data_IF_090964787563
#
_entry.id   IF_090964787563
#
_cell.length_a   1.000
_cell.length_b   1.000
_cell.length_c   1.000
_cell.angle_alpha   90.00
_cell.angle_beta   90.00
_cell.angle_gamma   90.00
#
_symmetry.space_group_name_H-M   'P 1'
#
loop_
_entity.id
_entity.type
_entity.pdbx_description
1 polymer ?
#
# COMPACT_ATOMS: atom_id res chain seq x y z
N UNK A 1 17.79 1.79 -8.27
CA UNK A 1 16.93 1.21 -9.69
C UNK A 1 15.89 0.82 -8.84
N UNK A 2 14.40 1.37 -9.95
CA UNK A 2 13.09 0.74 -9.30
C UNK A 2 13.14 -0.09 -10.18
N UNK A 3 12.41 -1.13 -9.13
CA UNK A 3 11.75 -2.69 -9.16
C UNK A 3 10.32 -2.79 -9.21
N UNK A 4 9.37 -3.26 -9.86
CA UNK A 4 8.15 -3.69 -10.31
C UNK A 4 7.63 -4.92 -10.03
N UNK A 5 6.98 -5.02 -9.06
CA UNK A 5 6.32 -6.61 -8.73
C UNK A 5 5.15 -6.24 -9.05
N UNK A 6 4.83 -7.25 -9.99
CA UNK A 6 3.43 -7.61 -11.00
C UNK A 6 2.48 -8.61 -10.33
N UNK A 7 1.42 -8.40 -9.83
CA UNK A 7 1.01 -9.77 -9.24
C UNK A 7 -0.35 -9.64 -9.56
N UNK A 8 -0.84 -10.85 -10.19
CA UNK A 8 -1.57 -11.05 -10.49
C UNK A 8 -3.32 -11.38 -9.78
N UNK A 9 -2.63 -11.10 -8.72
CA UNK A 9 -3.96 -11.88 -7.80
C UNK A 9 -3.57 -12.01 -6.80
N UNK A 10 -3.50 -11.16 -5.12
CA UNK A 10 -3.07 -11.45 -4.24
C UNK A 10 -3.68 -11.29 -3.09
N UNK A 11 -4.55 -12.44 -2.36
CA UNK A 11 -5.31 -12.12 -1.30
C UNK A 11 -4.46 -12.56 -0.04
N UNK A 12 -4.61 -10.79 0.68
CA UNK A 12 -4.01 -10.64 2.23
C UNK A 12 -4.64 -11.88 2.81
N UNK A 13 -3.55 -12.47 3.66
CA UNK A 13 -4.19 -13.79 4.44
C UNK A 13 -3.36 -15.15 4.37
N UNK A 14 -2.83 -15.08 3.50
CA UNK A 14 -1.88 -16.25 3.26
C UNK A 14 -0.13 -15.98 3.65
N UNK A 15 0.30 -16.81 4.89
CA UNK A 15 1.40 -16.27 5.53
C UNK A 15 2.97 -16.98 4.33
N UNK A 16 2.48 -17.25 3.71
CA UNK A 16 3.55 -17.65 2.42
C UNK A 16 3.25 -16.37 1.85
N UNK A 17 3.13 -14.86 1.65
CA UNK A 17 2.98 -13.73 0.98
C UNK A 17 4.02 -14.19 0.32
N UNK A 18 4.65 -14.61 -1.09
CA UNK A 18 5.38 -14.56 -1.61
C UNK A 18 6.11 -13.25 -2.21
N UNK A 19 5.35 -12.36 -2.11
CA UNK A 19 4.94 -10.65 -2.33
C UNK A 19 6.41 -10.47 -1.12
N UNK A 20 6.06 -10.78 0.17
CA UNK A 20 6.87 -10.12 1.28
C UNK A 20 8.22 -10.30 1.02
N UNK A 21 8.60 -11.90 0.21
CA UNK A 21 9.68 -12.16 0.21
C UNK A 21 10.57 -11.43 -0.78
N UNK A 22 9.83 -11.11 -1.88
CA UNK A 22 10.34 -10.43 -2.83
C UNK A 22 10.84 -8.69 -2.23
N UNK A 23 9.40 -8.45 -1.37
CA UNK A 23 10.19 -6.70 -0.97
C UNK A 23 10.88 -6.97 -0.14
N UNK A 24 11.24 -7.96 0.49
CA UNK A 24 12.68 -8.13 1.54
C UNK A 24 14.13 -7.89 0.30
N UNK A 25 13.67 -8.83 -0.47
CA UNK A 25 14.69 -8.89 -1.44
C UNK A 25 14.87 -7.52 -2.28
N UNK A 26 14.00 -7.18 -2.55
CA UNK A 26 14.31 -5.53 -3.49
C UNK A 26 14.38 -4.66 -2.62
N UNK A 27 14.05 -4.84 -1.73
CA UNK A 27 14.35 -3.51 -0.97
C UNK A 27 15.22 -3.76 -0.19
N UNK A 28 16.26 -5.01 0.40
CA UNK A 28 17.62 -5.32 1.00
C UNK A 28 17.44 -4.85 2.31
N UNK A 29 16.13 -4.65 3.11
CA UNK A 29 15.97 -4.21 4.41
C UNK A 29 15.05 -5.41 5.07
N UNK A 30 15.35 -5.89 6.51
CA UNK A 30 15.02 -7.11 6.92
C UNK A 30 12.98 -6.20 7.47
N UNK A 31 12.95 -5.16 8.41
CA UNK A 31 11.93 -3.96 8.15
C UNK A 31 11.78 -2.75 7.32
N UNK A 32 11.26 -3.23 5.95
CA UNK A 32 11.26 -2.34 5.22
C UNK A 32 10.11 -1.34 5.64
N UNK A 33 9.85 -0.21 5.62
CA UNK A 33 8.60 0.59 5.26
C UNK A 33 7.78 0.19 3.93
N UNK A 34 6.35 0.39 4.27
CA UNK A 34 5.86 -0.25 3.54
C UNK A 34 4.27 0.30 3.50
N UNK A 35 3.82 0.92 2.55
CA UNK A 35 2.58 2.04 2.63
C UNK A 35 1.66 0.91 1.17
N UNK A 36 0.17 1.06 1.81
CA UNK A 36 -0.84 0.61 1.47
C UNK A 36 -1.63 2.15 0.89
N UNK A 37 -1.60 2.02 -0.82
CA UNK A 37 -2.84 2.82 -1.74
C UNK A 37 -3.53 2.18 -1.54
N UNK A 38 -4.74 2.00 -0.58
CA UNK A 38 -6.12 1.44 -0.80
C UNK A 38 -7.16 1.64 -1.54
N UNK A 39 -7.27 2.90 -2.67
CA UNK A 39 -7.88 3.61 -3.11
C UNK A 39 -8.76 2.72 -4.41
N UNK A 40 -7.98 1.53 -4.96
CA UNK A 40 -8.83 0.81 -5.94
C UNK A 40 -9.58 -0.33 -5.19
N UNK A 41 -9.72 -0.21 -3.68
CA UNK A 41 -10.71 -0.86 -3.01
C UNK A 41 -11.78 -0.17 -2.26
N UNK A 42 -11.43 1.18 -2.44
CA UNK A 42 -12.04 2.19 -2.37
C UNK A 42 -12.48 2.41 -0.33
N UNK A 43 -10.73 2.17 -0.22
CA UNK A 43 -10.05 2.64 1.06
C UNK A 43 -10.97 1.93 1.80
N UNK A 44 -10.80 0.11 2.10
CA UNK A 44 -11.83 -0.39 2.72
C UNK A 44 -11.30 -0.69 3.85
N UNK A 45 -12.05 -0.26 5.27
CA UNK A 45 -11.17 -0.26 6.42
C UNK A 45 -10.60 -1.78 7.13
N UNK A 46 -11.39 -3.03 6.65
CA UNK A 46 -10.65 -4.04 6.79
C UNK A 46 -9.78 -4.66 5.65
N UNK A 47 -9.47 -4.07 4.59
CA UNK A 47 -8.43 -3.93 3.67
C UNK A 47 -7.14 -4.14 4.26
N UNK A 48 -7.11 -2.64 4.92
CA UNK A 48 -6.19 -2.05 5.45
C UNK A 48 -5.57 -2.22 6.63
N UNK A 49 -6.62 -3.10 7.62
CA UNK A 49 -6.49 -3.61 9.03
C UNK A 49 -5.76 -4.92 8.90
N UNK A 50 -6.14 -6.06 7.35
CA UNK A 50 -5.52 -6.94 7.17
C UNK A 50 -4.35 -6.53 6.61
N UNK A 51 -3.85 -5.89 5.70
CA UNK A 51 -2.45 -5.18 5.49
C UNK A 51 -1.52 -5.08 6.47
N UNK A 52 -1.75 -4.36 7.60
CA UNK A 52 -1.43 -3.33 8.94
C UNK A 52 -0.94 -5.18 9.88
N UNK A 53 -2.04 -6.08 9.86
CA UNK A 53 -2.02 -6.93 10.92
C UNK A 53 -1.09 -8.73 10.02
N UNK A 54 -1.12 -8.29 8.78
CA UNK A 54 -0.40 -9.55 7.84
C UNK A 54 1.25 -9.01 7.99
N UNK A 55 1.49 -7.65 7.63
CA UNK A 55 2.64 -7.21 7.27
C UNK A 55 3.74 -6.70 8.33
N UNK A 56 2.75 -6.49 9.30
CA UNK A 56 3.11 -6.21 10.92
C UNK A 56 3.58 -7.68 11.31
N UNK A 57 2.85 -8.68 11.39
CA UNK A 57 3.15 -10.12 12.08
C UNK A 57 4.56 -10.84 11.27
N UNK A 58 4.55 -10.40 10.04
CA UNK A 58 5.99 -10.47 9.14
C UNK A 58 7.38 -9.48 9.64
N UNK A 59 6.98 -8.51 10.75
CA UNK A 59 7.69 -7.37 10.76
C UNK A 59 8.47 -6.44 9.71
N UNK A 60 7.11 -6.05 9.14
CA UNK A 60 7.16 -4.90 8.12
C UNK A 60 6.52 -3.36 8.58
N UNK A 61 7.37 -2.48 8.83
CA UNK A 61 6.50 -1.24 9.23
C UNK A 61 5.50 -0.85 8.03
N UNK A 62 4.20 -0.53 8.99
CA UNK A 62 2.99 -0.73 8.30
C UNK A 62 2.83 0.87 7.82
N UNK A 63 2.37 1.56 7.26
CA UNK A 63 1.25 2.67 6.52
C UNK A 63 -0.02 2.01 5.64
N UNK A 64 -1.01 3.22 5.76
CA UNK A 64 -1.99 3.61 4.51
C UNK A 64 -1.98 4.74 4.18
N UNK A 65 -2.40 5.01 2.79
CA UNK A 65 -2.90 6.20 2.59
C UNK A 65 -4.21 5.82 1.33
N UNK A 66 -5.27 6.25 2.55
CA UNK A 66 -6.87 6.09 2.15
C UNK A 66 -7.25 7.57 2.10
N UNK A 67 -7.88 7.81 0.92
CA UNK A 67 -8.57 9.22 0.52
C UNK A 67 -10.23 9.40 0.95
N UNK A 68 -10.73 8.17 0.71
CA UNK A 68 -11.79 7.89 0.76
C UNK A 68 -12.64 7.60 2.18
N UNK A 69 -12.17 7.13 2.94
CA UNK A 69 -11.90 6.41 4.71
C UNK A 69 -12.54 7.84 5.33
N UNK A 70 -14.12 7.79 5.91
CA UNK A 70 -14.27 8.48 6.77
C UNK A 70 -13.84 9.01 8.18
N UNK A 71 -12.84 8.42 8.35
CA UNK A 71 -12.73 8.11 10.30
C UNK A 71 -11.83 9.45 10.36
N UNK A 72 -11.43 10.59 9.15
CA UNK A 72 -10.96 11.62 9.68
C UNK A 72 -11.27 12.73 8.68
N UNK A 73 -12.23 14.20 9.63
CA UNK A 73 -12.42 14.96 8.34
C UNK A 73 -11.33 15.86 7.83
N UNK A 74 -10.61 15.50 7.67
CA UNK A 74 -9.28 16.39 7.06
C UNK A 74 -8.91 15.26 6.11
N UNK A 75 -9.06 16.11 4.74
CA UNK A 75 -9.43 15.99 3.15
C UNK A 75 -7.44 15.21 3.61
N UNK A 76 -7.36 13.87 2.91
CA UNK A 76 -5.47 13.91 2.81
C UNK A 76 -4.94 15.30 2.18
N UNK A 77 -4.17 15.35 2.22
CA UNK A 77 -3.38 16.48 1.21
C UNK A 77 -2.69 15.73 0.82
N UNK A 78 -3.33 16.01 -1.01
CA UNK A 78 -2.39 14.92 -1.75
C UNK A 78 -0.53 15.15 -1.64
N UNK A 79 -0.23 16.34 -1.43
CA UNK A 79 0.73 16.74 -1.00
C UNK A 79 2.05 15.81 -0.20
N UNK A 80 0.73 15.81 1.24
CA UNK A 80 1.33 15.24 2.16
C UNK A 80 1.41 13.54 2.02
N UNK A 81 0.36 13.35 0.82
CA UNK A 81 0.45 11.65 0.89
C UNK A 81 1.47 11.63 -0.22
N UNK A 82 1.64 12.47 -1.38
CA UNK A 82 2.90 11.89 -2.12
C UNK A 82 4.38 12.12 -1.66
N UNK A 83 4.57 12.79 -0.72
CA UNK A 83 6.04 13.16 0.57
C UNK A 83 5.71 12.04 1.37
N UNK A 84 4.47 11.42 1.78
CA UNK A 84 4.55 10.29 2.44
C UNK A 84 5.23 8.84 1.86
N UNK A 85 4.42 8.70 0.42
CA UNK A 85 5.13 7.57 -0.59
C UNK A 85 6.34 7.49 -0.88
N UNK A 86 6.84 8.51 -0.73
CA UNK A 86 8.31 8.54 -1.37
C UNK A 86 9.49 8.08 -0.15
N UNK A 87 9.18 8.28 0.91
CA UNK A 87 9.32 7.77 2.12
C UNK A 87 9.64 6.36 2.28
N UNK A 88 8.90 5.93 1.37
CA UNK A 88 8.43 4.18 1.76
C UNK A 88 9.91 3.14 1.15
N UNK A 89 9.94 2.32 1.46
CA UNK A 89 10.56 1.33 0.76
C UNK A 89 9.87 0.54 0.17
N UNK A 90 9.17 0.13 0.41
CA UNK A 90 8.38 -0.34 -0.64
C UNK A 90 6.70 -0.06 -0.97
N UNK A 91 6.16 0.33 -1.81
CA UNK A 91 4.79 1.20 -2.15
C UNK A 91 4.18 -0.30 -2.56
N UNK A 92 3.45 -1.10 -2.07
CA UNK A 92 1.95 -2.40 -2.49
C UNK A 92 0.52 -1.57 -2.37
N UNK A 93 0.33 -1.57 -3.76
CA UNK A 93 -0.58 -0.77 -4.46
C UNK A 93 -2.13 -2.13 -3.76
N UNK A 94 -3.25 -2.03 -3.67
CA UNK A 94 -4.30 -3.11 -3.32
C UNK A 94 -5.11 -3.05 -4.52
N UNK A 95 -5.36 -4.48 -4.58
CA UNK A 95 -6.02 -5.47 -5.58
C UNK A 95 -7.60 -4.13 -5.93
N UNK A 96 -8.28 -4.48 -7.16
CA UNK A 96 -9.86 -3.40 -7.02
C UNK A 96 -9.69 -3.13 -8.31
N UNK A 97 -10.38 -1.26 -8.69
CA UNK A 97 -10.53 -0.71 -9.90
C UNK A 97 -9.65 -0.30 -10.14
N UNK A 98 -9.12 -0.51 -11.41
CA UNK A 98 -7.67 0.03 -11.70
C UNK A 98 -8.61 1.47 -12.02
N UNK A 99 -9.34 1.72 -12.49
CA UNK A 99 -9.98 3.06 -12.95
C UNK A 99 -9.92 4.47 -11.65
N UNK A 100 -10.33 3.68 -10.25
CA UNK A 100 -9.88 4.11 -9.23
C UNK A 100 -8.60 4.55 -8.54
N UNK A 101 -7.95 3.05 -8.58
CA UNK A 101 -6.40 3.13 -8.51
C UNK A 101 -5.72 4.50 -9.29
N UNK A 102 -6.03 4.96 -10.42
CA UNK A 102 -5.49 5.94 -11.64
C UNK A 102 -6.06 7.41 -11.56
N UNK A 103 -7.33 7.68 -10.92
CA UNK A 103 -8.07 8.27 -11.00
C UNK A 103 -7.49 9.89 -10.28
N UNK A 104 -7.13 9.41 -8.58
CA UNK A 104 -6.39 10.28 -7.89
C UNK A 104 -4.95 10.82 -8.25
N UNK A 105 -4.09 9.88 -9.42
CA UNK A 105 -2.81 10.51 -9.37
C UNK A 105 -2.63 11.00 -10.77
N UNK A 106 -4.05 10.75 -11.75
CA UNK A 106 -3.60 11.78 -12.85
C UNK A 106 -4.76 12.71 -12.89
N UNK A 107 -5.43 13.20 -12.23
CA UNK A 107 -5.78 14.27 -12.06
C UNK A 107 -4.96 15.47 -10.76
N UNK A 108 -3.90 14.63 -10.37
CA UNK A 108 -2.73 15.49 -9.16
C UNK A 108 -1.63 15.52 -9.72
N UNK A 109 -1.15 14.71 -10.61
CA UNK A 109 0.09 14.61 -11.03
C UNK A 109 0.81 15.91 -11.86
#
# INVERSE_FOLDING_TARGET
MQRILAIGGFSIGDPKAIAAAYIRKFTGKQKPRTCLPSTPAGDLPLLIQHFEETCGRIGFETSDVAFFCQATINTVNPDVAVAHLIKQDAIFMSGGNARCAMALWTEWG
#
